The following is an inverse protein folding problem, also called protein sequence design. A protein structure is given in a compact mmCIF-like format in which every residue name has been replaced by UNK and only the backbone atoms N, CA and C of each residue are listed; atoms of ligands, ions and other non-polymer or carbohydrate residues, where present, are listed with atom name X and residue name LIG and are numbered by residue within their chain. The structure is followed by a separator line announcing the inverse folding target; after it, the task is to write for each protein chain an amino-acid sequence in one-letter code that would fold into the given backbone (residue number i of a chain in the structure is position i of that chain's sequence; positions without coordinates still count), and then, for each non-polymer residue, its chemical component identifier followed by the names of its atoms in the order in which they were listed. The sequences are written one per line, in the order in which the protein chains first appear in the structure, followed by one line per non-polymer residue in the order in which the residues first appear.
data_IF_376735549392
#
_entry.id   IF_376735549392
#
_cell.length_a   1.000
_cell.length_b   1.000
_cell.length_c   1.000
_cell.angle_alpha   90.00
_cell.angle_beta   90.00
_cell.angle_gamma   90.00
#
_symmetry.space_group_name_H-M   'P 1'
#
loop_
_entity.id
_entity.type
_entity.pdbx_description
1 polymer ?
#
# COMPACT_ATOMS: atom_id res chain seq x y z
N UNK A 1 -50.19 -28.41 -32.69
CA UNK A 1 -48.81 -28.07 -33.27
C UNK A 1 -48.77 -27.54 -31.29
N UNK A 2 -47.67 -28.46 -30.85
CA UNK A 2 -47.47 -27.67 -29.13
C UNK A 2 -46.06 -26.71 -29.38
N UNK A 3 -46.43 -25.58 -28.72
CA UNK A 3 -45.06 -24.54 -27.94
C UNK A 3 -44.16 -25.04 -27.19
N UNK A 4 -42.85 -25.61 -27.69
CA UNK A 4 -42.01 -25.76 -26.39
C UNK A 4 -41.66 -24.83 -25.40
N UNK A 5 -41.47 -25.18 -24.37
CA UNK A 5 -41.61 -24.04 -23.48
C UNK A 5 -40.22 -23.23 -23.50
N UNK A 6 -39.70 -22.25 -22.69
CA UNK A 6 -38.29 -21.77 -22.71
C UNK A 6 -37.53 -22.05 -22.14
N UNK A 7 -36.49 -22.11 -22.31
CA UNK A 7 -34.90 -23.26 -21.16
C UNK A 7 -34.73 -22.21 -20.53
N UNK A 8 -33.93 -22.42 -19.31
CA UNK A 8 -33.60 -21.85 -18.07
C UNK A 8 -32.47 -21.26 -18.27
N UNK A 9 -31.95 -20.65 -18.98
CA UNK A 9 -30.69 -20.00 -19.04
C UNK A 9 -30.95 -18.62 -19.22
N UNK A 10 -32.15 -18.17 -18.96
CA UNK A 10 -32.02 -16.14 -18.91
C UNK A 10 -32.68 -15.88 -18.19
N UNK A 11 -31.74 -15.88 -16.95
CA UNK A 11 -31.85 -15.62 -15.14
C UNK A 11 -30.87 -14.54 -15.56
N UNK A 12 -31.60 -13.35 -16.28
CA UNK A 12 -30.46 -12.16 -15.63
C UNK A 12 -30.07 -12.07 -14.43
N UNK A 13 -28.85 -12.01 -14.19
CA UNK A 13 -28.44 -12.21 -12.57
C UNK A 13 -28.16 -10.53 -12.43
N UNK A 14 -29.02 -10.38 -11.55
CA UNK A 14 -28.94 -8.34 -11.49
C UNK A 14 -27.48 -8.21 -10.99
N UNK A 15 -26.43 -7.44 -11.53
CA UNK A 15 -25.28 -6.95 -11.32
C UNK A 15 -25.09 -6.14 -10.16
N UNK A 16 -24.74 -6.19 -9.33
CA UNK A 16 -24.98 -5.69 -8.28
C UNK A 16 -23.97 -4.37 -8.18
N UNK A 17 -23.72 -3.64 -9.11
CA UNK A 17 -23.29 -2.14 -9.65
C UNK A 17 -24.69 -1.46 -9.78
N UNK A 18 -25.32 -1.01 -8.74
CA UNK A 18 -26.27 -0.41 -9.02
C UNK A 18 -25.75 0.94 -9.52
N UNK A 19 -26.43 1.32 -10.99
CA UNK A 19 -25.84 2.45 -11.62
C UNK A 19 -25.62 3.69 -10.88
N UNK A 20 -24.63 4.36 -10.67
CA UNK A 20 -24.32 5.80 -9.81
C UNK A 20 -25.92 6.72 -10.59
N UNK A 21 -26.73 6.81 -10.02
CA UNK A 21 -28.32 7.65 -9.87
C UNK A 21 -27.08 8.84 -10.02
N UNK A 22 -26.89 9.63 -10.86
CA UNK A 22 -26.69 11.11 -10.77
C UNK A 22 -27.36 12.22 -10.64
N UNK A 23 -27.21 12.22 -8.96
CA UNK A 23 -27.94 13.06 -8.87
C UNK A 23 -27.68 14.60 -8.88
N UNK A 24 -28.71 15.21 -9.69
CA UNK A 24 -28.18 16.77 -10.54
C UNK A 24 -28.30 17.38 -9.15
N UNK A 25 -26.74 18.02 -9.09
CA UNK A 25 -26.46 19.30 -8.37
C UNK A 25 -25.37 19.49 -7.47
N UNK A 26 -24.41 18.26 -7.42
CA UNK A 26 -23.26 18.09 -6.51
C UNK A 26 -22.08 18.47 -7.47
N UNK A 27 -21.27 19.47 -6.58
CA UNK A 27 -20.22 20.10 -6.97
C UNK A 27 -18.94 19.51 -8.12
N UNK A 28 -19.31 17.67 -7.44
CA UNK A 28 -18.64 16.83 -8.38
C UNK A 28 -19.45 17.06 -10.18
N UNK A 29 -20.62 16.90 -10.54
CA UNK A 29 -21.50 16.98 -11.75
C UNK A 29 -20.94 18.05 -12.57
N UNK A 30 -20.94 19.42 -11.87
CA UNK A 30 -20.64 20.55 -12.42
C UNK A 30 -19.06 20.24 -13.13
N UNK A 31 -18.36 20.00 -12.34
CA UNK A 31 -16.67 19.95 -12.41
C UNK A 31 -16.40 18.68 -14.00
N UNK A 32 -17.35 17.80 -13.80
CA UNK A 32 -17.30 16.33 -14.71
C UNK A 32 -17.84 17.03 -15.97
N UNK A 33 -18.57 18.19 -16.06
CA UNK A 33 -19.40 19.04 -17.63
C UNK A 33 -17.84 19.37 -18.32
N UNK A 34 -17.63 20.11 -17.58
CA UNK A 34 -16.58 21.24 -18.29
C UNK A 34 -15.20 20.80 -18.10
N UNK A 35 -14.45 19.55 -17.67
CA UNK A 35 -12.78 19.52 -17.97
C UNK A 35 -13.01 17.98 -18.76
N UNK A 36 -12.29 17.80 -19.50
CA UNK A 36 -11.97 16.42 -20.58
C UNK A 36 -11.77 15.41 -19.49
N UNK A 37 -12.70 14.06 -19.83
CA UNK A 37 -12.65 12.99 -19.13
C UNK A 37 -11.50 12.34 -19.66
N UNK A 38 -10.56 11.44 -18.45
CA UNK A 38 -9.43 10.28 -18.47
C UNK A 38 -10.10 8.81 -18.37
N UNK A 39 -9.40 7.97 -19.39
CA UNK A 39 -10.02 6.61 -19.38
C UNK A 39 -8.91 6.11 -17.87
N UNK A 40 -9.94 5.12 -17.91
CA UNK A 40 -8.83 3.81 -16.92
C UNK A 40 -7.81 4.15 -17.35
N UNK A 41 -7.30 3.26 -18.19
CA UNK A 41 -5.67 3.30 -18.49
C UNK A 41 -4.79 4.58 -18.47
N UNK A 42 -5.27 6.10 -18.78
CA UNK A 42 -5.02 6.89 -18.39
C UNK A 42 -4.56 7.73 -16.61
N UNK A 43 -5.88 7.10 -15.96
CA UNK A 43 -5.78 6.90 -14.68
C UNK A 43 -4.65 6.63 -14.37
N UNK A 44 -4.50 4.92 -14.43
CA UNK A 44 -3.44 3.96 -14.32
C UNK A 44 -2.49 4.26 -14.38
N UNK A 45 -2.00 5.05 -15.58
CA UNK A 45 -0.79 5.74 -15.86
C UNK A 45 -0.26 6.47 -15.14
N UNK A 46 -1.07 7.80 -14.75
CA UNK A 46 -0.65 8.90 -13.43
C UNK A 46 -0.44 8.00 -11.72
N UNK A 47 -1.14 6.82 -11.94
CA UNK A 47 -0.95 6.41 -10.54
C UNK A 47 -0.02 5.50 -10.34
N UNK A 48 0.25 4.98 -11.83
CA UNK A 48 2.00 4.14 -11.66
C UNK A 48 2.68 5.18 -11.55
N UNK A 49 2.96 6.67 -11.88
CA UNK A 49 3.77 7.61 -11.85
C UNK A 49 4.26 8.02 -10.27
N UNK A 50 2.59 8.28 -9.50
CA UNK A 50 2.56 8.62 -8.26
C UNK A 50 3.40 7.12 -7.72
N UNK A 51 3.35 6.18 -7.74
CA UNK A 51 3.75 4.94 -6.94
C UNK A 51 5.10 5.00 -6.91
N UNK A 52 5.89 5.46 -8.36
CA UNK A 52 7.03 5.46 -8.20
C UNK A 52 7.84 6.35 -7.63
N UNK A 53 6.79 7.70 -7.85
CA UNK A 53 7.83 8.89 -7.15
C UNK A 53 7.59 8.26 -5.12
N UNK A 54 6.74 7.60 -4.79
CA UNK A 54 6.04 7.34 -3.32
C UNK A 54 7.58 6.30 -3.15
N UNK A 55 7.97 5.44 -3.88
CA UNK A 55 9.08 4.42 -3.96
C UNK A 55 10.27 4.99 -4.14
N UNK A 56 10.54 6.19 -5.13
CA UNK A 56 11.68 6.89 -5.17
C UNK A 56 11.91 8.17 -4.01
N UNK A 57 11.11 8.55 -3.14
CA UNK A 57 11.27 9.56 -2.33
C UNK A 57 11.59 8.66 -1.01
N UNK A 58 11.19 7.56 -0.37
CA UNK A 58 11.23 6.26 0.29
C UNK A 58 12.92 6.49 0.54
N UNK A 59 13.25 6.04 -0.84
CA UNK A 59 14.86 5.69 -1.32
C UNK A 59 16.01 6.48 -1.11
N UNK A 60 15.46 8.03 -1.81
CA UNK A 60 16.18 8.91 -1.70
C UNK A 60 16.33 9.75 0.05
N UNK A 61 15.56 9.54 0.30
CA UNK A 61 15.07 10.13 1.93
C UNK A 61 16.20 9.09 2.50
N UNK A 62 16.10 7.72 2.64
CA UNK A 62 17.19 7.30 3.19
C UNK A 62 18.35 7.35 2.99
N UNK A 63 19.09 7.89 1.69
CA UNK A 63 20.24 8.25 0.97
C UNK A 63 20.49 9.86 2.15
N UNK A 64 19.45 10.61 2.11
CA UNK A 64 19.75 11.82 3.12
C UNK A 64 20.04 11.67 4.02
N UNK A 65 19.72 10.62 5.01
CA UNK A 65 20.10 10.36 6.56
C UNK A 65 21.66 9.39 6.51
N UNK A 66 21.48 8.87 5.35
CA UNK A 66 23.07 7.84 5.01
C UNK A 66 24.34 9.02 4.71
N UNK A 67 23.84 10.08 4.07
CA UNK A 67 24.45 10.95 4.00
C UNK A 67 24.80 11.91 4.91
N UNK A 68 24.53 11.64 6.07
CA UNK A 68 24.54 12.49 7.40
C UNK A 68 24.13 14.04 6.95
N UNK A 69 23.15 13.88 5.75
CA UNK A 69 22.61 15.49 5.51
C UNK A 69 20.91 15.48 6.31
N UNK A 70 20.78 15.21 7.27
CA UNK A 70 19.53 15.30 7.64
C UNK A 70 19.15 16.37 8.52
N UNK A 71 19.97 17.30 8.94
CA UNK A 71 20.14 18.51 9.10
C UNK A 71 21.32 18.92 8.11
N UNK A 72 20.96 19.21 6.94
CA UNK A 72 21.57 20.29 6.31
C UNK A 72 20.68 21.11 6.21
N UNK A 73 19.82 21.59 6.02
CA UNK A 73 18.67 22.79 6.19
C UNK A 73 18.22 22.43 7.71
N UNK A 74 18.68 23.54 8.47
CA UNK A 74 18.87 23.62 10.21
C UNK A 74 17.19 24.15 10.06
N UNK A 75 16.73 24.75 8.81
CA UNK A 75 14.80 25.37 9.29
C UNK A 75 14.27 24.82 8.92
N UNK A 76 12.49 24.54 8.80
CA UNK A 76 11.55 24.28 7.97
C UNK A 76 10.83 25.30 8.51
N UNK A 77 9.85 25.53 7.08
CA UNK A 77 9.41 25.01 5.85
C UNK A 77 10.86 25.79 4.50
N UNK A 78 11.83 26.62 5.04
CA UNK A 78 12.96 27.16 4.59
C UNK A 78 13.64 26.87 4.95
N UNK A 79 14.93 26.63 3.47
CA UNK A 79 16.20 25.70 4.09
C UNK A 79 17.39 26.53 4.95
N UNK A 80 17.40 28.36 4.78
CA UNK A 80 18.06 29.08 5.86
C UNK A 80 17.21 29.99 5.95
N UNK A 81 17.59 31.03 6.83
CA UNK A 81 16.55 32.52 7.45
C UNK A 81 16.33 33.06 6.01
N UNK A 82 14.96 33.16 5.78
CA UNK A 82 14.42 34.10 4.47
C UNK A 82 14.49 33.32 2.89
N UNK A 83 15.37 32.17 2.67
CA UNK A 83 16.00 31.33 1.54
C UNK A 83 14.93 29.85 1.61
N UNK A 84 14.10 29.99 0.76
CA UNK A 84 13.43 28.72 0.61
C UNK A 84 14.07 27.56 -0.65
N UNK A 85 14.75 28.42 -1.67
CA UNK A 85 15.71 27.59 -2.73
C UNK A 85 17.01 27.74 -2.94
N UNK A 86 17.98 28.07 -1.46
CA UNK A 86 19.30 28.33 -1.13
C UNK A 86 19.34 27.36 -0.66
N UNK A 87 20.57 26.03 -0.34
CA UNK A 87 21.01 25.53 0.81
C UNK A 87 22.96 26.14 1.06
N UNK A 88 22.94 25.58 2.54
CA UNK A 88 23.86 27.00 2.87
C UNK A 88 25.56 26.14 2.30
N UNK A 89 24.83 24.81 2.16
CA UNK A 89 26.29 23.46 1.71
C UNK A 89 26.21 22.26 0.72
N UNK A 90 26.96 21.69 0.83
CA UNK A 90 26.21 20.55 0.19
C UNK A 90 25.26 19.16 0.82
N UNK A 91 25.37 18.99 2.19
CA UNK A 91 24.42 18.55 2.92
C UNK A 91 23.03 19.35 2.40
N UNK A 92 22.90 20.79 2.89
CA UNK A 92 21.33 21.45 2.50
C UNK A 92 21.40 21.13 1.66
N UNK A 93 21.82 20.98 0.03
CA UNK A 93 21.61 20.69 -1.22
C UNK A 93 20.63 19.20 -1.74
N UNK A 94 21.55 18.21 -0.67
CA UNK A 94 21.17 16.85 -0.63
C UNK A 94 19.65 17.05 -0.18
N UNK A 95 19.62 17.24 1.26
CA UNK A 95 18.56 17.69 1.66
C UNK A 95 17.29 18.42 0.85
N UNK A 96 17.56 19.62 0.19
CA UNK A 96 16.66 20.63 -0.21
C UNK A 96 15.60 19.71 -1.66
N UNK A 97 16.95 19.10 -1.88
CA UNK A 97 16.47 18.35 -3.37
C UNK A 97 15.78 17.56 -2.76
N UNK A 98 15.74 16.47 -1.49
CA UNK A 98 14.72 15.78 -1.22
C UNK A 98 13.50 16.03 -1.28
N UNK A 99 12.96 17.83 -0.73
CA UNK A 99 12.10 18.40 -0.07
C UNK A 99 11.26 18.69 -1.53
N UNK A 100 12.22 19.16 -2.67
CA UNK A 100 11.99 19.50 -3.94
C UNK A 100 11.24 18.39 -4.32
N UNK A 101 11.66 17.26 -4.14
CA UNK A 101 11.16 16.32 -5.00
C UNK A 101 9.96 15.69 -3.92
N UNK A 102 9.49 15.90 -2.75
CA UNK A 102 8.23 15.88 -2.10
C UNK A 102 7.05 17.26 -2.32
N UNK A 103 7.60 18.07 -2.86
CA UNK A 103 6.73 19.05 -3.78
C UNK A 103 6.53 17.92 -5.27
N UNK A 104 7.17 18.06 -5.66
CA UNK A 104 6.31 16.91 -7.10
C UNK A 104 5.65 16.18 -6.60
N UNK A 105 5.96 15.29 -5.56
CA UNK A 105 4.93 13.72 -5.61
C UNK A 105 3.56 15.06 -4.43
N UNK A 106 3.51 15.41 -3.79
CA UNK A 106 2.34 16.55 -3.78
C UNK A 106 1.40 16.74 -5.38
N UNK A 107 2.26 17.67 -6.12
CA UNK A 107 1.61 18.27 -7.14
C UNK A 107 1.11 17.07 -7.79
N UNK A 108 1.46 15.82 -7.87
CA UNK A 108 0.92 14.53 -9.09
C UNK A 108 -0.12 13.97 -8.11
N UNK A 109 0.09 13.97 -6.47
CA UNK A 109 -0.84 13.40 -5.81
C UNK A 109 -2.35 14.75 -5.98
N UNK A 110 -2.10 15.69 -5.90
CA UNK A 110 -3.27 16.91 -6.51
C UNK A 110 -3.94 16.37 -8.07
N UNK A 111 -3.36 16.04 -9.02
CA UNK A 111 -3.46 15.57 -10.43
C UNK A 111 -4.10 14.12 -10.27
N UNK A 112 -3.93 13.29 -9.43
CA UNK A 112 -4.47 12.28 -9.06
C UNK A 112 -5.74 12.67 -8.48
N UNK A 113 -5.56 13.12 -7.77
CA UNK A 113 -7.22 13.54 -6.75
C UNK A 113 -8.15 14.04 -8.20
N UNK A 114 -7.51 15.05 -8.87
CA UNK A 114 -8.65 15.26 -9.81
C UNK A 114 -8.75 14.68 -11.05
N UNK A 115 -7.74 14.22 -11.55
CA UNK A 115 -8.28 13.23 -12.17
C UNK A 115 -9.01 11.96 -11.60
N UNK A 116 -9.16 11.27 -10.80
CA UNK A 116 -10.08 10.23 -10.19
C UNK A 116 -11.36 11.21 -10.27
N UNK A 117 -11.25 12.34 -10.61
CA UNK A 117 -13.10 12.80 -10.06
C UNK A 117 -13.55 12.76 -11.93
N UNK A 118 -12.90 13.49 -13.00
CA UNK A 118 -13.20 13.10 -13.98
C UNK A 118 -12.81 12.08 -15.30
N UNK A 119 -12.87 10.74 -14.40
CA UNK A 119 -12.46 9.56 -14.51
C UNK A 119 -13.79 8.64 -15.05
N UNK A 120 -12.97 7.98 -16.33
CA UNK A 120 -14.43 7.25 -16.96
C UNK A 120 -14.18 6.01 -17.17
N UNK A 121 -15.47 5.02 -16.39
CA UNK A 121 -16.15 4.85 -15.88
C UNK A 121 -15.89 5.60 -14.38
N UNK A 122 -17.02 6.04 -13.84
CA UNK A 122 -16.69 7.34 -12.73
C UNK A 122 -16.49 5.90 -11.13
N UNK A 123 -15.62 6.55 -10.12
CA UNK A 123 -15.82 5.38 -8.77
C UNK A 123 -15.50 6.50 -7.96
N UNK A 124 -16.78 6.44 -6.94
CA UNK A 124 -16.38 7.00 -5.52
C UNK A 124 -15.22 6.45 -4.39
N UNK A 125 -14.87 5.29 -4.08
CA UNK A 125 -14.03 4.50 -4.07
C UNK A 125 -12.61 4.86 -4.66
N UNK A 126 -12.00 5.21 -5.91
CA UNK A 126 -11.09 5.70 -6.15
C UNK A 126 -10.99 7.12 -5.60
N UNK A 127 -11.65 7.97 -5.31
CA UNK A 127 -11.70 9.68 -5.24
C UNK A 127 -11.40 9.74 -4.00
N UNK A 128 -12.20 8.90 -2.98
CA UNK A 128 -12.23 8.94 -1.64
C UNK A 128 -10.75 8.33 -0.94
N UNK A 129 -9.93 7.28 -2.09
CA UNK A 129 -8.29 6.80 -1.79
C UNK A 129 -7.41 7.40 -2.37
N UNK A 130 -7.51 8.44 -3.23
CA UNK A 130 -7.13 9.31 -3.57
C UNK A 130 -7.10 10.60 -2.87
N UNK A 131 -8.05 10.92 -2.38
CA UNK A 131 -8.04 11.83 -1.20
C UNK A 131 -7.48 11.68 0.14
N UNK A 132 -7.48 10.76 0.46
CA UNK A 132 -6.54 9.85 1.96
C UNK A 132 -5.27 9.53 1.57
N UNK A 133 -4.74 9.29 -0.16
CA UNK A 133 -3.78 9.93 -0.55
C UNK A 133 -2.80 11.16 -0.18
N UNK A 134 -3.58 11.82 -0.65
CA UNK A 134 -3.11 13.59 -0.57
C UNK A 134 -3.10 13.79 1.37
N UNK A 135 -4.34 13.48 1.46
CA UNK A 135 -3.93 13.93 3.09
C UNK A 135 -2.94 13.42 4.01
N UNK A 136 -2.64 12.20 3.89
CA UNK A 136 -1.39 11.29 3.97
C UNK A 136 -0.22 11.90 3.84
N UNK A 137 -0.09 12.56 2.25
CA UNK A 137 1.26 13.61 1.64
C UNK A 137 1.23 14.29 2.57
N UNK A 138 0.59 15.57 2.83
CA UNK A 138 0.12 16.66 3.92
C UNK A 138 0.63 16.27 5.06
N UNK A 139 0.36 15.13 5.82
CA UNK A 139 0.97 14.59 6.76
C UNK A 139 1.98 14.35 7.06
N UNK A 140 3.05 13.80 5.58
CA UNK A 140 4.01 13.36 6.02
C UNK A 140 5.34 14.12 5.34
N UNK A 141 4.77 15.23 4.84
CA UNK A 141 5.05 16.53 4.58
C UNK A 141 5.56 17.24 6.06
N UNK A 142 4.52 17.46 6.81
CA UNK A 142 4.55 18.15 8.25
C UNK A 142 5.20 16.81 9.25
N UNK A 143 4.82 15.74 9.03
CA UNK A 143 5.88 15.15 9.81
C UNK A 143 7.46 14.97 9.75
N UNK A 144 8.00 15.35 8.92
CA UNK A 144 9.07 15.45 7.47
C UNK A 144 9.42 16.88 8.26
N UNK A 145 8.91 17.83 8.23
CA UNK A 145 9.24 18.91 8.87
C UNK A 145 9.29 18.94 10.67
N UNK A 146 9.02 17.96 11.12
CA UNK A 146 8.96 17.77 12.54
C UNK A 146 9.92 17.32 12.84
N UNK A 147 10.35 16.00 12.23
CA UNK A 147 11.61 15.82 12.20
C UNK A 147 12.69 16.68 12.22
N UNK A 148 12.90 17.26 11.50
CA UNK A 148 14.03 18.29 11.60
C UNK A 148 13.75 19.39 12.82
N UNK A 149 12.63 19.56 12.81
CA UNK A 149 12.61 20.73 13.96
C UNK A 149 13.43 19.89 15.70
N UNK A 150 12.90 18.28 15.54
CA UNK A 150 13.07 17.58 16.97
C UNK A 150 14.65 17.01 16.76
N UNK A 151 15.10 17.84 15.64
CA UNK A 151 16.68 17.10 15.44
C UNK A 151 16.65 15.79 15.40
N UNK A 152 16.23 15.24 14.86
CA UNK A 152 16.14 13.88 13.69
C UNK A 152 15.94 12.73 15.10
N UNK A 153 15.08 13.12 15.99
CA UNK A 153 14.88 12.37 17.39
C UNK A 153 14.36 10.84 16.93
N UNK A 154 14.76 9.80 17.21
CA UNK A 154 14.90 8.45 16.73
C UNK A 154 13.30 8.26 16.31
N UNK A 155 12.16 8.61 17.59
CA UNK A 155 10.64 8.35 17.60
C UNK A 155 10.03 8.99 16.40
N UNK A 156 10.52 10.31 15.81
CA UNK A 156 9.92 11.07 14.88
C UNK A 156 10.29 10.43 13.44
N UNK A 157 11.59 10.03 13.44
CA UNK A 157 12.05 9.46 12.48
C UNK A 157 11.50 8.33 12.09
N UNK A 158 11.25 7.01 12.65
CA UNK A 158 10.27 6.14 12.48
C UNK A 158 9.09 6.59 12.53
N UNK A 159 8.50 7.11 12.94
CA UNK A 159 6.70 7.69 12.77
C UNK A 159 7.07 8.04 11.16
N UNK A 160 7.87 8.99 10.76
CA UNK A 160 8.19 9.12 9.51
C UNK A 160 8.09 8.68 8.47
N UNK A 161 9.25 7.58 8.88
CA UNK A 161 9.33 6.46 7.66
C UNK A 161 8.26 4.91 7.96
N UNK A 162 7.33 5.11 8.84
CA UNK A 162 6.31 4.00 9.18
C UNK A 162 5.04 4.80 7.97
N UNK A 163 4.67 5.77 8.09
CA UNK A 163 4.26 6.54 7.66
C UNK A 163 4.29 6.49 5.91
N UNK A 164 5.75 6.81 5.59
CA UNK A 164 6.04 6.41 3.96
C UNK A 164 5.43 5.11 3.66
N UNK A 165 5.59 3.87 4.43
CA UNK A 165 5.36 2.85 4.34
C UNK A 165 3.44 2.34 3.88
N UNK A 166 3.23 3.28 5.09
CA UNK A 166 1.77 3.18 4.87
C UNK A 166 1.26 3.91 3.76
N UNK A 167 1.81 4.96 3.19
CA UNK A 167 1.63 5.58 1.91
C UNK A 167 1.72 4.85 0.63
N UNK A 168 2.86 4.17 0.79
CA UNK A 168 3.13 3.39 -0.28
C UNK A 168 2.19 2.19 -0.10
N UNK A 169 1.64 1.84 0.62
CA UNK A 169 0.56 0.62 0.84
C UNK A 169 -0.59 1.08 0.33
N UNK A 170 -1.22 2.52 0.44
CA UNK A 170 -2.07 3.36 -0.55
C UNK A 170 -2.27 3.34 -1.83
N UNK A 171 -0.68 3.72 -1.71
CA UNK A 171 -1.03 4.00 -3.52
C UNK A 171 -0.84 2.74 -4.04
N UNK A 172 -0.51 1.49 -3.17
CA UNK A 172 -0.32 0.38 -4.35
C UNK A 172 -2.05 -0.74 -4.36
N UNK A 173 -2.76 -0.07 -3.12
CA UNK A 173 -4.04 -0.35 -3.25
C UNK A 173 -4.91 0.62 -3.98
N UNK A 174 -4.54 1.35 -4.20
CA UNK A 174 -5.56 2.29 -4.98
C UNK A 174 -4.98 2.10 -6.51
N UNK A 175 -3.83 1.95 -6.77
CA UNK A 175 -3.38 1.47 -8.20
C UNK A 175 -4.05 -0.20 -8.56
N UNK A 176 -3.94 -1.40 -7.41
CA UNK A 176 -4.88 -2.65 -7.35
C UNK A 176 -6.35 -2.01 -7.75
N UNK A 177 -6.55 -1.63 -6.90
CA UNK A 177 -8.47 -1.19 -7.26
C UNK A 177 -8.61 -0.52 -8.66
N UNK A 178 -7.62 0.86 -8.99
CA UNK A 178 -8.05 1.24 -10.38
C UNK A 178 -7.67 0.07 -11.31
N UNK A 179 -7.50 -0.95 -11.21
CA UNK A 179 -6.64 -2.03 -12.38
C UNK A 179 -8.09 -3.06 -12.25
N UNK A 180 -9.21 -3.38 -11.38
CA UNK A 180 -10.16 -3.98 -11.79
C UNK A 180 -11.05 -3.71 -12.75
N UNK A 181 -11.32 -2.37 -13.77
CA UNK A 181 -11.75 -1.96 -15.05
C UNK A 181 -10.80 -2.31 -16.58
N UNK A 182 -9.84 -2.85 -16.14
CA UNK A 182 -8.97 -2.82 -16.77
C UNK A 182 -8.62 -4.54 -17.17
N UNK A 183 -8.77 -4.89 -16.06
CA UNK A 183 -7.99 -6.21 -16.11
C UNK A 183 -8.63 -7.49 -15.53
N UNK A 184 -8.48 -8.22 -16.25
CA UNK A 184 -9.41 -9.48 -15.65
C UNK A 184 -9.49 -9.96 -14.14
N UNK A 185 -10.49 -10.18 -13.41
CA UNK A 185 -10.61 -10.61 -11.92
C UNK A 185 -9.80 -12.18 -12.34
N UNK A 186 -9.19 -11.89 -10.68
CA UNK A 186 -8.70 -13.06 -10.21
C UNK A 186 -9.84 -14.02 -9.96
N UNK A 187 -9.97 -15.25 -10.85
CA UNK A 187 -10.34 -16.74 -9.77
C UNK A 187 -9.17 -17.15 -9.06
N UNK A 188 -9.88 -17.14 -7.78
CA UNK A 188 -9.27 -17.82 -6.88
C UNK A 188 -9.75 -18.51 -5.78
N UNK A 189 -9.71 -19.83 -5.96
CA UNK A 189 -10.47 -20.83 -5.17
C UNK A 189 -9.52 -20.44 -3.85
N UNK A 190 -10.20 -20.03 -2.53
CA UNK A 190 -9.74 -19.65 -1.35
C UNK A 190 -10.20 -20.25 0.09
N UNK A 191 -9.44 -20.92 0.88
CA UNK A 191 -9.49 -21.76 2.05
C UNK A 191 -9.11 -20.80 3.01
N UNK A 192 -9.77 -21.09 4.22
CA UNK A 192 -9.85 -20.49 5.74
C UNK A 192 -8.28 -20.46 5.90
N UNK A 193 -7.77 -21.15 5.61
CA UNK A 193 -5.62 -21.31 5.95
C UNK A 193 -5.50 -20.21 4.90
N UNK A 194 -5.91 -20.19 3.77
CA UNK A 194 -4.88 -18.97 2.57
C UNK A 194 -5.37 -17.61 3.56
N UNK A 195 -6.78 -17.49 4.20
CA UNK A 195 -6.60 -16.14 4.52
C UNK A 195 -6.14 -16.12 5.83
N UNK A 196 -5.57 -17.24 6.67
CA UNK A 196 -5.04 -16.95 7.95
C UNK A 196 -3.35 -16.36 7.00
N UNK A 197 -2.78 -17.31 6.35
CA UNK A 197 -2.05 -17.19 5.69
C UNK A 197 -1.36 -15.29 5.12
N UNK A 198 -2.20 -14.93 4.78
CA UNK A 198 -2.61 -13.46 4.08
C UNK A 198 -2.27 -12.88 5.46
N UNK A 199 -3.10 -12.82 6.54
CA UNK A 199 -3.29 -12.09 7.87
C UNK A 199 -1.69 -12.55 8.61
N UNK A 200 -1.21 -13.37 8.14
CA UNK A 200 -0.03 -13.72 8.92
C UNK A 200 1.23 -13.32 7.94
N UNK A 201 1.16 -12.98 6.93
CA UNK A 201 2.03 -12.12 5.86
C UNK A 201 1.89 -10.43 6.16
N UNK A 202 0.45 -10.16 6.41
CA UNK A 202 0.97 -8.98 6.93
C UNK A 202 1.11 -8.37 7.89
N UNK A 203 1.06 -9.15 9.25
CA UNK A 203 1.61 -9.29 10.89
C UNK A 203 2.99 -9.12 10.39
N UNK A 204 3.92 -10.25 10.03
CA UNK A 204 5.02 -9.98 10.25
C UNK A 204 6.03 -9.30 9.01
N UNK A 205 5.17 -9.07 8.35
CA UNK A 205 5.19 -7.97 7.21
C UNK A 205 5.60 -6.42 7.83
N UNK A 206 4.52 -6.41 8.44
CA UNK A 206 4.61 -4.83 9.57
C UNK A 206 5.31 -5.03 10.98
N UNK A 207 5.54 -5.89 11.60
CA UNK A 207 6.55 -6.33 12.64
C UNK A 207 7.85 -6.15 12.43
N UNK A 208 8.38 -7.01 10.90
CA UNK A 208 9.86 -6.68 10.28
C UNK A 208 9.62 -5.67 9.99
N UNK A 209 9.21 -4.54 9.54
CA UNK A 209 9.66 -2.47 8.82
C UNK A 209 9.67 -2.51 10.27
N UNK A 210 8.94 -2.45 11.61
CA UNK A 210 8.84 -1.72 12.82
C UNK A 210 10.07 -1.88 13.64
N UNK A 211 10.29 -3.37 13.70
CA UNK A 211 11.64 -3.68 14.37
C UNK A 211 12.93 -3.33 13.51
N UNK A 212 13.05 -3.25 12.41
CA UNK A 212 13.90 -2.90 11.18
C UNK A 212 14.36 -0.97 11.80
N UNK A 213 13.00 -0.38 11.80
CA UNK A 213 13.46 0.57 11.90
C UNK A 213 13.68 1.16 13.66
N UNK A 214 13.42 0.07 14.73
CA UNK A 214 14.66 0.05 15.90
C UNK A 214 15.77 -0.05 15.23
N UNK A 215 16.03 -1.05 14.68
CA UNK A 215 17.41 -1.25 14.64
C UNK A 215 18.11 0.09 13.64
N UNK A 216 17.27 0.59 12.61
CA UNK A 216 18.12 1.73 12.13
C UNK A 216 18.09 2.96 13.24
N UNK A 217 17.01 3.12 14.30
CA UNK A 217 17.33 4.09 14.86
C UNK A 217 18.24 4.26 16.26
N UNK A 218 18.85 2.55 16.51
CA UNK A 218 20.25 2.12 17.27
C UNK A 218 21.39 1.97 16.43
N UNK A 219 21.20 2.14 15.24
CA UNK A 219 22.49 2.13 14.51
C UNK A 219 23.35 3.32 14.15
N UNK A 220 24.55 3.23 13.40
CA UNK A 220 25.48 4.05 13.01
C UNK A 220 25.13 5.38 12.45
N UNK A 221 24.18 5.35 11.03
CA UNK A 221 23.53 6.10 10.30
C UNK A 221 22.48 7.20 11.03
N UNK A 222 22.64 7.82 12.45
CA UNK A 222 21.26 8.65 12.03
C UNK A 222 21.03 9.66 11.42
N UNK A 223 21.40 9.85 10.59
CA UNK A 223 20.92 11.12 9.77
C UNK A 223 21.87 12.28 9.87
N UNK A 224 22.77 13.06 11.07
CA UNK A 224 23.51 14.30 11.25
C UNK A 224 24.48 13.45 12.39
N UNK A 225 25.48 14.35 13.21
CA UNK A 225 26.34 13.38 14.22
C UNK A 225 25.98 14.02 15.15
N UNK A 226 24.86 15.45 15.55
CA UNK A 226 24.05 15.20 16.59
C UNK A 226 22.47 14.29 16.95
N UNK A 227 22.30 13.50 15.93
CA UNK A 227 21.19 13.17 16.09
C UNK A 227 21.43 12.14 17.09
N UNK A 228 20.28 11.82 18.13
CA UNK A 228 20.18 11.07 19.26
C UNK A 228 19.61 9.45 18.15
N UNK A 229 20.06 8.89 19.43
CA UNK A 229 19.55 7.34 19.27
C UNK A 229 19.49 6.39 20.27
N UNK A 230 18.38 5.06 19.69
CA UNK A 230 17.95 4.64 21.05
C UNK A 230 19.41 3.89 21.45
N UNK A 231 19.50 3.69 23.00
CA UNK A 231 20.50 3.09 24.02
C UNK A 231 20.40 2.02 23.72
N UNK A 232 19.91 1.26 22.78
CA UNK A 232 19.54 -0.44 22.48
C UNK A 232 20.82 -0.83 22.00
N UNK A 233 21.15 -2.14 22.51
CA UNK A 233 21.99 -2.95 22.02
C UNK A 233 21.70 -3.39 20.38
N UNK A 234 22.73 -3.19 19.34
CA UNK A 234 22.43 -3.45 18.41
C UNK A 234 22.55 -5.22 18.18
N UNK A 235 23.39 -6.04 18.70
CA UNK A 235 22.77 -7.46 18.74
C UNK A 235 21.14 -7.65 19.05
N UNK A 236 20.75 -7.33 20.13
CA UNK A 236 19.51 -7.45 20.11
C UNK A 236 18.27 -6.89 19.48
N UNK A 237 18.25 -5.59 19.63
CA UNK A 237 17.41 -5.49 17.85
C UNK A 237 17.71 -5.76 16.87
N UNK A 238 19.00 -6.29 16.06
CA UNK A 238 19.03 -6.85 15.33
C UNK A 238 18.60 -8.44 15.40
N UNK A 239 18.68 -9.26 16.12
CA UNK A 239 18.01 -10.35 16.74
C UNK A 239 16.43 -10.11 16.69
N UNK A 240 15.80 -9.39 17.31
CA UNK A 240 14.50 -9.06 17.17
C UNK A 240 14.07 -9.07 15.92
N UNK A 241 14.55 -8.16 14.75
CA UNK A 241 14.54 -8.01 13.43
C UNK A 241 14.04 -9.28 12.62
N UNK A 242 15.45 -10.04 12.99
CA UNK A 242 15.84 -10.95 11.92
C UNK A 242 15.32 -12.18 12.46
N UNK A 243 14.45 -12.53 13.94
CA UNK A 243 12.99 -13.13 14.35
C UNK A 243 11.86 -12.66 13.43
N UNK A 244 11.51 -11.67 13.23
CA UNK A 244 10.46 -11.16 12.75
C UNK A 244 10.54 -11.54 11.43
N UNK A 245 11.69 -11.47 10.37
CA UNK A 245 11.86 -11.97 9.28
C UNK A 245 12.07 -13.35 9.08
N UNK A 246 12.11 -14.34 10.09
CA UNK A 246 12.37 -15.70 9.67
C UNK A 246 11.04 -16.06 10.13
N UNK A 247 9.50 -15.56 10.51
CA UNK A 247 8.38 -15.77 10.66
C UNK A 247 7.48 -15.22 9.38
N UNK A 248 8.64 -14.20 8.74
CA UNK A 248 7.58 -13.80 7.22
C UNK A 248 7.90 -14.63 5.86
N UNK A 249 9.58 -15.11 6.17
CA UNK A 249 10.30 -16.06 5.17
C UNK A 249 9.05 -17.26 5.35
N UNK A 250 9.20 -18.12 6.56
CA UNK A 250 8.05 -18.60 7.07
C UNK A 250 6.86 -19.11 6.21
N UNK A 251 5.99 -17.73 6.57
CA UNK A 251 4.86 -17.37 5.88
C UNK A 251 4.89 -17.55 4.50
N UNK A 252 5.93 -17.03 3.42
CA UNK A 252 5.84 -16.71 2.48
C UNK A 252 6.31 -18.29 2.04
N UNK A 253 6.83 -19.08 2.35
CA UNK A 253 7.11 -20.90 2.23
C UNK A 253 5.45 -21.24 2.15
N UNK A 254 5.05 -21.04 3.24
CA UNK A 254 3.77 -21.36 3.46
C UNK A 254 3.02 -21.62 2.57
N UNK A 255 2.79 -20.06 1.91
CA UNK A 255 2.31 -19.25 0.48
C UNK A 255 2.86 -20.54 -0.09
N UNK A 256 3.97 -20.29 -0.57
CA UNK A 256 4.55 -21.41 -1.86
C UNK A 256 4.45 -22.27 -2.11
N UNK A 257 4.15 -23.36 -0.55
CA UNK A 257 3.43 -25.08 -1.07
C UNK A 257 2.24 -25.44 -0.99
N UNK A 258 1.76 -23.92 -0.44
CA UNK A 258 0.18 -23.84 -0.85
C UNK A 258 -0.56 -24.28 -1.94
N UNK A 259 0.46 -22.96 -2.54
CA UNK A 259 -0.20 -22.79 -3.87
C UNK A 259 0.91 -23.32 -5.24
N UNK A 260 2.15 -24.17 -4.74
CA UNK A 260 2.99 -25.16 -5.38
C UNK A 260 1.85 -26.15 -6.82
N UNK A 261 0.91 -26.13 -6.62
CA UNK A 261 0.06 -27.29 -7.93
C UNK A 261 -1.15 -26.00 -8.01
N UNK A 262 -0.86 -24.94 -8.56
CA UNK A 262 -1.59 -24.39 -8.83
C UNK A 262 -2.27 -25.01 -10.62
N UNK A 263 -3.68 -25.05 -10.48
CA UNK A 263 -4.59 -25.38 -11.63
C UNK A 263 -4.56 -24.16 -12.36
N UNK A 264 -5.77 -23.56 -11.80
CA UNK A 264 -6.33 -22.08 -12.32
C UNK A 264 -5.43 -21.43 -13.27
N UNK A 265 -5.56 -20.00 -14.14
CA UNK A 265 -4.58 -19.23 -14.32
C UNK A 265 -4.52 -18.09 -13.22
N UNK A 266 -5.53 -17.59 -12.14
CA UNK A 266 -5.75 -17.46 -11.17
C UNK A 266 -4.78 -17.50 -10.58
N UNK A 267 -4.43 -18.37 -10.11
CA UNK A 267 -3.98 -19.36 -9.27
C UNK A 267 -2.38 -19.04 -9.74
N UNK A 268 -2.01 -19.59 -11.02
CA UNK A 268 -0.51 -19.54 -11.67
C UNK A 268 -0.26 -18.44 -11.09
N UNK A 269 -0.53 -17.03 -11.76
CA UNK A 269 -0.22 -16.05 -11.92
C UNK A 269 0.04 -15.49 -10.21
N UNK A 270 -0.95 -16.04 -8.83
CA UNK A 270 -0.16 -16.00 -7.82
C UNK A 270 0.57 -16.59 -7.64
N UNK A 271 0.88 -17.63 -8.28
CA UNK A 271 1.81 -18.74 -7.65
C UNK A 271 3.49 -17.59 -8.32
N UNK A 272 3.48 -17.34 -9.07
CA UNK A 272 4.02 -16.41 -10.04
C UNK A 272 4.56 -15.48 -8.98
N UNK A 273 3.78 -14.66 -7.89
CA UNK A 273 3.42 -13.48 -7.26
C UNK A 273 4.23 -14.05 -6.20
N UNK A 274 4.13 -15.16 -5.49
CA UNK A 274 4.78 -15.31 -4.33
C UNK A 274 6.27 -15.92 -4.37
N UNK A 275 6.62 -16.95 -5.67
CA UNK A 275 7.78 -16.64 -6.12
C UNK A 275 8.64 -15.71 -6.48
N UNK A 276 8.08 -14.48 -6.59
CA UNK A 276 8.73 -13.18 -6.62
C UNK A 276 9.38 -12.78 -5.01
N UNK A 277 7.96 -12.55 -4.63
CA UNK A 277 7.77 -12.06 -2.83
C UNK A 277 8.86 -13.31 -2.69
N UNK A 278 8.96 -14.62 -2.25
CA UNK A 278 9.96 -15.47 -1.75
C UNK A 278 11.36 -15.06 -1.98
N UNK A 279 11.78 -15.15 -3.66
CA UNK A 279 13.25 -14.26 -4.17
C UNK A 279 13.73 -13.11 -3.45
N UNK A 280 12.95 -12.01 -3.49
CA UNK A 280 12.68 -10.63 -2.94
C UNK A 280 13.16 -10.97 -1.56
N UNK A 281 12.27 -11.78 -0.51
CA UNK A 281 12.72 -12.05 0.49
C UNK A 281 14.15 -12.54 1.16
N UNK A 282 14.23 -13.96 0.13
CA UNK A 282 15.51 -14.43 0.31
C UNK A 282 16.87 -13.30 0.11
N UNK A 283 16.80 -12.94 -0.69
CA UNK A 283 17.69 -11.66 -1.27
C UNK A 283 17.77 -10.84 -0.27
N UNK A 284 16.65 -9.96 0.26
CA UNK A 284 16.93 -9.23 1.24
C UNK A 284 17.17 -9.89 2.88
N UNK A 285 16.61 -10.75 3.03
CA UNK A 285 17.66 -12.00 4.35
C UNK A 285 19.09 -11.54 4.03
N UNK A 286 19.53 -12.35 2.86
CA UNK A 286 21.46 -12.54 2.65
C UNK A 286 21.32 -11.47 2.51
N UNK A 287 21.29 -9.76 2.10
CA UNK A 287 21.87 -8.68 1.61
C UNK A 287 22.01 -8.15 4.08
N UNK A 288 21.05 -8.25 4.49
CA UNK A 288 20.69 -7.69 5.78
C UNK A 288 21.70 -8.56 6.51
N UNK A 289 21.91 -9.97 6.46
CA UNK A 289 22.80 -10.37 7.26
C UNK A 289 24.59 -10.39 6.77
N UNK A 290 24.41 -9.86 5.13
CA UNK A 290 25.79 -9.07 5.07
C UNK A 290 25.92 -7.92 5.55
N UNK A 291 24.97 -6.86 5.51
CA UNK A 291 25.43 -5.91 6.04
C UNK A 291 25.62 -5.92 7.43
N UNK A 292 25.17 -6.76 8.44
CA UNK A 292 25.07 -6.70 9.92
C UNK A 292 26.40 -7.46 9.92
N UNK A 293 26.87 -8.28 9.47
CA UNK A 293 28.25 -9.32 9.61
C UNK A 293 29.57 -8.25 8.89
N UNK A 294 29.20 -7.20 8.44
CA UNK A 294 30.24 -5.93 7.68
C UNK A 294 30.12 -4.55 8.35
N UNK A 295 30.14 -4.84 9.46
CA UNK A 295 29.50 -3.38 10.54
C UNK A 295 28.50 -2.48 9.79
N UNK A 296 27.58 -3.47 9.13
CA UNK A 296 26.00 -1.78 8.75
C UNK A 296 26.97 -0.79 7.46
N UNK A 297 27.69 -0.95 6.74
CA UNK A 297 28.13 -0.33 5.48
C UNK A 297 26.95 0.61 4.84
N UNK A 298 26.93 1.80 4.90
CA UNK A 298 26.21 3.10 4.13
C UNK A 298 25.48 2.56 3.14
N UNK A 299 26.25 1.77 2.03
CA UNK A 299 25.75 1.31 0.59
C UNK A 299 25.00 -0.05 0.72
N UNK A 300 25.24 -0.65 1.71
CA UNK A 300 24.29 -1.92 1.62
C UNK A 300 23.22 -1.56 2.60
N UNK A 301 22.77 -0.36 3.69
CA UNK A 301 21.59 0.13 3.90
C UNK A 301 21.06 0.50 2.95
N UNK A 302 21.52 1.68 1.82
CA UNK A 302 20.81 1.72 1.02
C UNK A 302 20.24 0.29 0.24
N UNK A 303 20.87 -0.53 -0.79
CA UNK A 303 20.44 -1.55 -0.73
C UNK A 303 19.22 -2.15 0.02
N UNK A 304 19.74 -2.30 1.20
CA UNK A 304 18.34 -3.02 2.07
C UNK A 304 17.42 -2.30 2.29
N UNK A 305 17.26 -0.91 2.17
CA UNK A 305 16.39 -0.01 1.84
C UNK A 305 15.10 0.13 0.43
N UNK A 306 15.94 -0.31 -0.47
CA UNK A 306 15.50 -0.34 -1.81
C UNK A 306 14.65 -2.21 -1.85
N UNK A 307 15.60 -3.09 -1.15
CA UNK A 307 14.90 -4.17 -0.59
C UNK A 307 13.33 -4.60 0.16
N UNK A 308 13.14 -3.28 1.00
CA UNK A 308 12.17 -3.22 1.74
C UNK A 308 11.33 -2.90 1.13
N UNK A 309 11.28 -1.87 -0.28
CA UNK A 309 10.66 -1.18 -0.95
C UNK A 309 9.79 -2.59 -1.76
N UNK A 310 10.63 -3.31 -2.28
CA UNK A 310 10.51 -4.67 -3.13
C UNK A 310 9.46 -5.28 -2.36
N UNK A 311 10.18 -6.02 -0.76
CA UNK A 311 9.41 -7.40 -0.64
C UNK A 311 7.87 -6.36 -0.19
N UNK A 312 7.95 -5.58 0.19
CA UNK A 312 6.65 -4.82 0.67
C UNK A 312 5.76 -4.73 -0.37
N UNK A 313 5.97 -4.04 -1.58
CA UNK A 313 5.06 -3.99 -2.67
C UNK A 313 4.99 -5.24 -3.26
N UNK A 314 5.61 -6.52 -3.22
CA UNK A 314 5.61 -7.50 -3.82
C UNK A 314 4.59 -8.51 -2.56
N UNK A 315 4.69 -8.45 -1.23
CA UNK A 315 3.86 -8.93 -0.23
C UNK A 315 2.41 -8.32 -0.16
N UNK A 316 2.04 -7.29 -0.68
CA UNK A 316 0.72 -6.66 -1.09
C UNK A 316 0.45 -7.02 -1.91
N UNK A 317 1.43 -7.29 -3.36
CA UNK A 317 0.50 -7.67 -4.33
C UNK A 317 -0.02 -9.29 -4.32
N UNK A 318 0.58 -10.19 -3.30
CA UNK A 318 0.06 -10.80 -3.16
C UNK A 318 -1.02 -11.62 -1.97
N UNK A 319 -1.33 -10.22 -1.09
CA UNK A 319 -2.21 -10.32 0.34
C UNK A 319 -3.58 -9.92 -0.08
N UNK A 320 -3.54 -8.96 -1.26
CA UNK A 320 -4.56 -8.07 -2.22
C UNK A 320 -6.00 -9.12 -2.81
N UNK A 321 -5.22 -9.93 -4.06
CA UNK A 321 -5.88 -10.80 -4.37
C UNK A 321 -7.00 -11.74 -3.11
N UNK A 322 -5.95 -12.17 -2.44
CA UNK A 322 -6.11 -13.18 -0.94
C UNK A 322 -7.39 -12.82 -0.44
N UNK A 323 -7.34 -11.41 -0.18
CA UNK A 323 -8.39 -10.39 0.71
C UNK A 323 -9.61 -10.29 0.00
N UNK A 324 -9.55 -10.22 -1.21
CA UNK A 324 -10.58 -10.15 -1.99
C UNK A 324 -11.60 -11.14 -2.27
N UNK A 325 -10.66 -12.24 -2.37
CA UNK A 325 -11.48 -13.45 -2.88
C UNK A 325 -12.18 -13.87 -1.45
N UNK A 326 -11.66 -13.69 -0.48
CA UNK A 326 -12.24 -14.09 0.61
C UNK A 326 -13.85 -12.97 0.99
N UNK A 327 -13.56 -11.69 0.97
CA UNK A 327 -14.34 -10.97 0.98
C UNK A 327 -16.18 -11.16 0.11
N UNK A 328 -15.21 -11.90 -1.09
CA UNK A 328 -16.32 -12.14 -2.18
C UNK A 328 -17.08 -13.62 -1.66
N UNK A 329 -16.53 -14.82 -0.98
CA UNK A 329 -17.06 -15.81 -0.71
C UNK A 329 -17.47 -15.52 1.09
N UNK A 330 -17.84 -14.32 1.60
CA UNK A 330 -18.75 -14.75 2.59
C UNK A 330 -20.23 -14.09 2.04
N UNK A 331 -21.04 -15.39 3.08
CA UNK A 331 -22.50 -15.46 2.56
C UNK A 331 -23.44 -14.01 2.40
N UNK A 332 -24.09 -13.71 2.07
CA UNK A 332 -24.36 -12.48 1.78
C UNK A 332 -25.29 -12.66 2.63
N UNK A 333 -25.77 -11.79 3.49
CA UNK A 333 -27.01 -11.73 4.95
C UNK A 333 -28.30 -11.90 4.41
N UNK A 334 -28.61 -12.11 2.90
CA UNK A 334 -29.96 -12.15 2.11
C UNK A 334 -30.53 -13.14 1.95
N UNK A 335 -29.93 -14.47 2.49
CA UNK A 335 -30.36 -15.69 2.47
C UNK A 335 -31.10 -16.22 3.76
N UNK A 336 -31.99 -15.41 4.34
CA UNK A 336 -32.79 -16.09 5.60
C UNK A 336 -34.23 -16.64 4.93
N UNK A 337 -34.36 -17.99 4.88
CA UNK A 337 -35.27 -18.72 4.70
C UNK A 337 -36.44 -18.09 4.33
N UNK A 338 -37.63 -17.69 3.59
CA UNK A 338 -38.75 -16.96 3.98
C UNK A 338 -39.41 -18.80 4.88
N UNK A 339 -39.89 -18.64 6.15
CA UNK A 339 -40.84 -19.02 6.34
C UNK A 339 -42.39 -18.46 5.74
N UNK A 340 -42.59 -19.89 5.17
CA UNK A 340 -44.11 -19.91 5.02
C UNK A 340 -45.03 -19.41 5.76
N UNK A 341 -45.58 -18.47 5.85
CA UNK A 341 -47.06 -18.57 6.87
C UNK A 341 -47.79 -19.92 6.44
N UNK A 342 -48.28 -20.38 7.74
CA UNK A 342 -49.09 -21.40 7.45
C UNK A 342 -50.27 -20.88 7.01
N UNK A 343 -51.09 -21.18 5.72
CA UNK A 343 -52.54 -20.30 5.14
C UNK A 343 -53.24 -21.05 6.16
N UNK A 344 -53.78 -20.15 6.43
CA UNK A 344 -55.02 -20.21 7.93
C UNK A 344 -55.75 -21.63 8.00
N UNK A 345 -56.62 -22.45 9.02
CA UNK A 345 -57.62 -22.91 8.83
C UNK A 345 -58.99 -22.90 8.38
N UNK A 346 -59.91 -23.37 7.22
CA UNK A 346 -61.03 -23.02 7.24
C UNK A 346 -61.96 -23.42 8.29
N UNK A 347 -62.53 -22.22 8.43
CA UNK A 347 -63.79 -22.45 9.74
C UNK A 347 -64.93 -22.66 8.53
N UNK A 348 -65.00 -24.51 8.65
CA UNK A 348 -66.62 -24.74 8.38
C UNK A 348 -68.06 -24.25 9.42
N UNK A 349 -68.96 -23.42 8.43
CA UNK A 349 -70.31 -23.43 9.18
C UNK A 349 -70.90 -24.62 9.43
N UNK A 350 -71.29 -24.97 10.84
CA UNK A 350 -72.29 -25.95 11.08
C UNK A 350 -73.69 -25.65 11.14
N UNK A 351 -74.61 -26.44 9.97
CA UNK A 351 -76.10 -26.02 10.51
C UNK A 351 -76.89 -26.01 11.76
#
# INVERSE_FOLDING_TARGET
MIHPAPSPSDVDTPDIDTPDIDVPGTVTSAIRRHVPSISASGYRRVLALALFLVSLIIFTGALVRLSGSGLGCPQWPTCSVGQILRAPNNHGRIELFNRYLTGWIGAIVVVLGLTSVVRRPYRKALVRLSLLLFVGVVGQALLGGLTVILKLKPQAVMGHFLLSIALLSAALVLHDRAAVDTDRPFALSVRRADTWLARALALFGVLTVFAGTIVTSSGPHGGDEIAERFAFSMRDVARLHSLAAWFLVATVVGLALRFRLSRSAGERRLQRRIGQLLAATLAQGAIGYTQYLTQVPAWLVAVHILGVIAVWCTALRVALPLWRATASSAPTASSAPSWSRPTGAATTPAA
#
